data_IF_249988964729
#
_entry.id   IF_249988964729
#
_cell.length_a   1.000
_cell.length_b   1.000
_cell.length_c   1.000
_cell.angle_alpha   90.00
_cell.angle_beta   90.00
_cell.angle_gamma   90.00
#
_symmetry.space_group_name_H-M   'P 1'
#
loop_
_entity.id
_entity.type
_entity.pdbx_description
1 polymer ?
#
# COMPACT_ATOMS: atom_id res chain seq x y z
N UNK A 1 -0.83 -6.99 -24.61
CA UNK A 1 -0.82 -6.90 -22.82
C UNK A 1 -0.59 -5.94 -22.48
N UNK A 2 -1.10 -4.88 -21.71
CA UNK A 2 -0.85 -3.66 -21.30
C UNK A 2 0.05 -3.80 -20.19
N UNK A 3 1.62 -3.39 -20.10
CA UNK A 3 2.37 -3.23 -19.40
C UNK A 3 2.75 -1.94 -18.30
N UNK A 4 2.11 -0.93 -18.96
CA UNK A 4 2.30 0.50 -18.80
C UNK A 4 1.80 0.65 -16.94
N UNK A 5 2.02 0.81 -16.29
CA UNK A 5 2.22 1.04 -14.59
C UNK A 5 2.05 2.82 -14.87
N UNK A 6 1.12 3.27 -14.08
CA UNK A 6 0.77 4.28 -13.51
C UNK A 6 0.74 4.77 -12.19
N UNK A 7 1.97 5.25 -11.77
CA UNK A 7 2.26 6.07 -10.74
C UNK A 7 1.52 7.44 -10.06
N UNK A 8 0.53 7.47 -8.93
CA UNK A 8 -0.22 8.75 -9.04
C UNK A 8 0.76 9.73 -8.57
N UNK A 9 0.25 11.10 -9.03
CA UNK A 9 1.11 12.47 -9.27
C UNK A 9 1.22 12.72 -7.48
N UNK A 10 0.46 12.46 -6.68
CA UNK A 10 0.41 12.72 -5.18
C UNK A 10 1.30 11.72 -4.37
N UNK A 11 1.92 10.82 -5.05
CA UNK A 11 2.88 10.12 -4.32
C UNK A 11 4.28 10.64 -4.13
N UNK A 12 4.59 11.08 -3.14
CA UNK A 12 6.12 11.33 -2.42
C UNK A 12 7.23 10.14 -2.17
N UNK A 13 8.09 10.49 -2.76
CA UNK A 13 9.16 9.79 -2.05
C UNK A 13 9.13 8.40 -2.90
N UNK A 14 8.68 8.41 -4.05
CA UNK A 14 8.49 7.35 -4.99
C UNK A 14 10.25 7.21 -5.98
N UNK A 15 11.00 8.06 -5.76
CA UNK A 15 12.47 7.87 -6.58
C UNK A 15 13.06 7.29 -6.45
N UNK A 16 13.45 6.40 -5.57
CA UNK A 16 13.54 4.94 -5.64
C UNK A 16 13.37 4.14 -6.31
N UNK A 17 12.05 3.91 -6.54
CA UNK A 17 10.69 3.06 -7.46
C UNK A 17 11.04 3.58 -8.86
N UNK A 18 10.90 4.82 -8.75
CA UNK A 18 10.99 5.30 -10.29
C UNK A 18 12.38 4.69 -10.87
N UNK A 19 13.43 5.44 -10.30
CA UNK A 19 14.52 4.90 -10.70
C UNK A 19 14.63 3.03 -10.74
N UNK A 20 14.19 2.31 -9.74
CA UNK A 20 14.49 0.91 -10.17
C UNK A 20 13.39 0.30 -11.38
N UNK A 21 12.07 1.05 -11.45
CA UNK A 21 11.08 1.17 -13.21
C UNK A 21 12.59 1.36 -14.44
N UNK A 22 13.30 2.31 -14.40
CA UNK A 22 13.99 2.69 -15.19
C UNK A 22 15.23 1.42 -15.73
N UNK A 23 15.77 0.77 -14.44
CA UNK A 23 16.86 0.54 -14.19
C UNK A 23 16.27 -0.82 -15.49
N UNK A 24 14.96 -1.73 -14.77
CA UNK A 24 14.47 -2.67 -15.16
C UNK A 24 13.91 -2.73 -16.46
N UNK A 25 13.93 -1.37 -16.97
CA UNK A 25 13.19 -1.29 -18.61
C UNK A 25 11.73 -1.28 -18.60
N UNK A 26 11.18 -1.29 -16.83
CA UNK A 26 9.27 -1.07 -16.58
C UNK A 26 9.08 0.49 -17.01
N UNK A 27 7.66 0.17 -18.04
CA UNK A 27 7.00 1.85 -18.38
C UNK A 27 6.14 1.97 -17.43
N UNK A 28 6.71 3.37 -17.16
CA UNK A 28 5.59 3.84 -16.19
C UNK A 28 5.18 5.42 -16.94
N UNK A 29 3.75 6.08 -16.60
CA UNK A 29 3.91 7.37 -16.33
C UNK A 29 3.28 7.63 -15.14
N UNK A 30 3.35 8.82 -14.74
CA UNK A 30 3.03 9.80 -13.62
C UNK A 30 1.81 10.24 -13.85
N UNK A 31 0.94 10.38 -13.38
CA UNK A 31 -0.39 10.63 -13.67
C UNK A 31 -1.38 10.58 -12.44
N UNK A 32 -2.63 11.56 -12.21
CA UNK A 32 -3.58 11.13 -11.42
C UNK A 32 -4.30 10.04 -11.39
N UNK A 33 -4.31 9.11 -9.87
CA UNK A 33 -4.85 8.17 -9.90
C UNK A 33 -6.46 8.17 -8.78
N UNK A 34 -7.51 7.88 -9.11
CA UNK A 34 -8.86 7.85 -8.57
C UNK A 34 -8.23 7.20 -7.25
N UNK A 35 -7.96 5.91 -6.82
CA UNK A 35 -7.42 5.44 -5.42
C UNK A 35 -6.08 5.08 -5.70
N UNK A 36 -5.81 5.07 -4.85
CA UNK A 36 -4.48 4.36 -4.52
C UNK A 36 -3.13 4.94 -5.25
N UNK A 37 -2.09 4.61 -4.87
CA UNK A 37 -0.80 4.52 -5.27
C UNK A 37 -0.04 4.49 -7.07
N UNK A 38 -0.33 3.20 -7.01
CA UNK A 38 -0.32 2.23 -8.20
C UNK A 38 -0.82 1.55 -9.33
N UNK A 39 -1.05 1.45 -10.26
CA UNK A 39 -1.87 0.29 -10.91
C UNK A 39 -1.50 0.38 -12.31
N UNK A 40 -2.39 -0.64 -13.35
CA UNK A 40 -1.76 -0.86 -14.25
C UNK A 40 -2.76 -0.13 -15.24
N UNK A 41 -2.10 0.16 -16.43
CA UNK A 41 -3.29 1.59 -17.06
C UNK A 41 -4.36 0.86 -17.70
N UNK A 42 -5.36 1.28 -17.43
CA UNK A 42 -6.46 1.22 -18.21
C UNK A 42 -7.14 -0.45 -17.22
N UNK A 43 -6.37 -1.10 -16.23
CA UNK A 43 -6.73 -1.84 -15.49
C UNK A 43 -6.43 -1.80 -13.71
N UNK A 44 -8.02 -2.17 -13.71
CA UNK A 44 -8.49 -1.28 -12.21
C UNK A 44 -8.04 -2.84 -11.22
N UNK A 45 -7.89 -3.88 -11.63
CA UNK A 45 -8.05 -5.44 -11.07
C UNK A 45 -7.87 -5.25 -9.71
N UNK A 46 -5.85 -4.56 -10.00
CA UNK A 46 -4.83 -4.33 -8.53
C UNK A 46 -4.80 -3.09 -8.45
N UNK A 47 -4.79 -2.73 -6.91
CA UNK A 47 -4.27 -1.34 -6.81
C UNK A 47 -3.95 -1.17 -5.55
N UNK A 48 -2.45 -0.66 -5.65
CA UNK A 48 -1.64 -0.38 -4.71
C UNK A 48 -1.26 0.43 -4.07
N UNK A 49 -1.97 0.90 -2.59
CA UNK A 49 -1.65 1.92 -2.05
C UNK A 49 -0.70 1.97 -1.33
N UNK A 50 0.80 2.52 -1.39
CA UNK A 50 2.12 2.61 -0.54
C UNK A 50 1.87 3.26 0.45
N UNK A 51 2.65 2.80 1.68
CA UNK A 51 3.06 3.42 2.60
C UNK A 51 4.51 3.42 2.82
N UNK A 52 4.91 4.58 3.64
CA UNK A 52 6.48 4.56 3.90
C UNK A 52 6.96 4.25 5.23
N UNK A 53 5.54 3.37 6.16
CA UNK A 53 5.79 3.27 7.47
C UNK A 53 4.95 2.65 8.06
N UNK A 54 5.34 1.30 8.74
CA UNK A 54 4.41 0.79 9.58
C UNK A 54 3.68 2.25 10.23
N UNK A 55 4.20 2.94 11.20
CA UNK A 55 3.64 4.47 11.51
C UNK A 55 2.70 5.00 11.16
N UNK A 56 3.37 5.46 9.87
CA UNK A 56 2.13 5.79 8.63
C UNK A 56 0.92 5.12 8.94
N UNK A 57 0.83 3.83 8.22
CA UNK A 57 -0.22 2.79 8.15
C UNK A 57 -1.13 3.40 9.93
N UNK A 58 -0.62 3.30 10.98
CA UNK A 58 -1.09 2.97 12.49
C UNK A 58 -1.70 4.47 12.23
N UNK A 59 -1.48 5.62 11.92
CA UNK A 59 -2.11 6.85 11.65
C UNK A 59 -2.98 6.94 11.23
N UNK A 60 -2.93 6.15 9.95
CA UNK A 60 -4.44 6.30 9.05
C UNK A 60 -5.38 5.42 9.70
N UNK A 61 -5.26 4.17 10.16
CA UNK A 61 -5.95 3.39 10.52
C UNK A 61 -6.90 3.94 12.17
N UNK A 62 -5.96 4.50 12.80
CA UNK A 62 -6.18 4.89 14.10
C UNK A 62 -7.36 5.92 14.37
N UNK A 63 -6.34 7.29 13.30
CA UNK A 63 -7.23 8.25 13.09
C UNK A 63 -8.75 8.34 12.47
N UNK A 64 -9.78 8.53 13.44
CA UNK A 64 -10.80 8.60 13.31
C UNK A 64 -11.24 9.08 11.54
N UNK A 65 -10.89 10.34 11.13
CA UNK A 65 -10.93 10.72 10.20
C UNK A 65 -10.35 10.40 9.07
N UNK A 66 -8.66 9.83 8.74
CA UNK A 66 -7.88 9.24 8.05
C UNK A 66 -8.67 7.90 7.94
N UNK A 67 -9.11 7.39 9.19
CA UNK A 67 -10.10 5.81 8.77
C UNK A 67 -11.03 5.72 7.85
N UNK A 68 -12.04 6.65 7.99
CA UNK A 68 -13.05 7.27 6.93
C UNK A 68 -12.70 7.76 5.61
N UNK A 69 -11.40 8.18 5.47
CA UNK A 69 -10.90 8.63 4.27
C UNK A 69 -10.30 7.12 3.29
N UNK A 70 -9.74 6.22 4.31
CA UNK A 70 -8.85 5.45 3.78
C UNK A 70 -10.38 4.12 3.45
N UNK A 71 -11.49 4.15 4.33
CA UNK A 71 -12.30 3.33 3.61
C UNK A 71 -13.42 3.89 2.40
N UNK A 72 -13.68 5.09 2.16
CA UNK A 72 -14.02 5.82 0.89
C UNK A 72 -12.97 5.32 -0.15
N UNK A 73 -11.67 5.78 -0.46
CA UNK A 73 -10.99 5.27 -1.15
C UNK A 73 -11.12 3.91 -1.61
N UNK A 74 -11.17 3.00 -0.76
CA UNK A 74 -11.23 1.10 -1.05
C UNK A 74 -12.62 1.30 -1.89
N UNK A 75 -13.69 2.00 -1.36
CA UNK A 75 -15.40 1.71 -1.49
C UNK A 75 -14.85 2.24 -3.22
N UNK A 76 -13.77 3.47 -3.23
CA UNK A 76 -13.71 3.67 -5.03
C UNK A 76 -13.28 3.29 -6.16
N UNK A 77 -12.19 2.33 -4.89
CA UNK A 77 -11.52 1.35 -5.88
C UNK A 77 -12.41 0.11 -6.33
N UNK A 78 -13.24 -0.53 -5.53
CA UNK A 78 -13.81 -1.51 -5.67
C UNK A 78 -14.95 -1.03 -7.02
N UNK A 79 -15.53 0.11 -6.88
CA UNK A 79 -16.18 0.66 -7.77
C UNK A 79 -15.86 0.38 -9.38
N UNK A 80 -14.60 0.84 -9.15
CA UNK A 80 -13.87 0.89 -10.56
C UNK A 80 -13.62 -0.55 -10.93
N UNK A 81 -14.15 -1.41 -10.59
CA UNK A 81 -13.49 -2.95 -10.46
C UNK A 81 -12.70 -3.56 -9.85
N UNK A 82 -11.67 -2.84 -8.52
CA UNK A 82 -10.99 -3.32 -8.27
C UNK A 82 -11.19 -4.79 -7.30
N UNK A 83 -10.51 -5.97 -7.23
CA UNK A 83 -10.70 -7.10 -6.61
C UNK A 83 -9.34 -7.71 -5.83
N UNK A 84 -8.57 -6.80 -5.90
CA UNK A 84 -7.10 -6.69 -4.98
C UNK A 84 -6.20 -5.71 -4.61
N UNK A 85 -7.07 -4.99 -3.61
CA UNK A 85 -6.36 -3.67 -3.22
C UNK A 85 -5.62 -3.94 -2.23
N UNK A 86 -4.45 -3.62 -2.21
CA UNK A 86 -3.27 -3.90 -1.39
C UNK A 86 -2.49 -3.08 -0.71
N UNK A 87 -2.28 -2.75 0.63
CA UNK A 87 -1.75 -1.65 1.53
C UNK A 87 0.02 -2.39 1.47
N UNK A 88 0.91 -1.67 0.75
CA UNK A 88 1.98 -1.91 0.78
C UNK A 88 3.04 -1.50 1.53
N UNK A 89 3.90 -1.41 2.88
CA UNK A 89 4.10 -0.76 3.47
C UNK A 89 5.82 -1.18 3.53
N UNK A 90 5.77 0.10 3.88
CA UNK A 90 7.91 -0.38 3.53
C UNK A 90 8.36 0.14 5.31
N UNK A 91 9.17 -1.39 5.39
CA UNK A 91 9.65 -1.34 6.62
C UNK A 91 10.73 -2.18 6.80
N UNK A 92 12.28 -1.82 7.05
CA UNK A 92 13.34 -2.91 7.04
C UNK A 92 13.23 -4.18 7.99
N UNK A 93 12.07 -3.81 9.34
CA UNK A 93 12.31 -4.41 10.84
C UNK A 93 11.66 -5.56 10.89
N UNK A 94 10.09 -5.18 10.49
CA UNK A 94 8.98 -5.97 10.11
C UNK A 94 8.99 -7.38 9.47
N UNK A 95 8.81 -8.04 9.58
CA UNK A 95 9.18 -9.37 8.87
C UNK A 95 7.92 -10.29 8.98
N UNK A 96 6.98 -10.29 9.77
CA UNK A 96 5.92 -11.56 10.26
C UNK A 96 4.96 -10.61 11.55
N UNK A 97 3.86 -10.91 11.25
CA UNK A 97 3.04 -10.69 12.03
C UNK A 97 3.00 -10.82 13.58
N UNK A 98 4.15 -11.28 13.97
CA UNK A 98 4.76 -11.28 15.65
C UNK A 98 5.55 -9.70 15.99
N UNK A 99 6.37 -9.13 14.58
CA UNK A 99 7.07 -8.42 14.65
C UNK A 99 5.62 -7.34 14.78
N UNK A 100 4.91 -7.32 14.36
CA UNK A 100 3.39 -5.45 14.67
C UNK A 100 3.09 -6.42 15.96
N UNK A 101 2.85 -7.10 16.24
CA UNK A 101 2.14 -7.58 17.67
C UNK A 101 3.23 -6.86 18.59
N UNK A 102 4.45 -7.10 18.26
CA UNK A 102 5.83 -6.34 19.66
C UNK A 102 6.07 -4.32 18.82
N UNK A 103 5.01 -4.37 17.91
CA UNK A 103 5.98 -2.80 17.78
C UNK A 103 5.39 -1.86 18.50
N UNK A 104 5.94 -0.66 18.56
CA UNK A 104 5.40 0.35 19.34
C UNK A 104 5.92 1.29 18.68
N UNK A 105 5.77 2.62 19.02
CA UNK A 105 6.75 3.83 18.54
C UNK A 105 5.72 4.71 19.50
N UNK A 106 7.24 6.10 19.64
CA UNK A 106 6.97 7.07 20.41
C UNK A 106 6.42 8.37 20.10
N UNK A 107 5.94 8.16 18.84
CA UNK A 107 4.56 9.01 18.07
C UNK A 107 3.02 8.57 18.65
N UNK A 108 3.46 7.17 18.63
CA UNK A 108 2.16 6.70 19.47
C UNK A 108 1.71 6.11 20.77
N UNK A 109 2.66 6.39 21.65
CA UNK A 109 2.61 5.81 22.92
C UNK A 109 1.73 4.84 23.40
N UNK A 110 0.44 5.14 23.11
CA UNK A 110 -0.91 4.57 24.05
C UNK A 110 -1.09 3.29 22.84
N UNK A 111 -0.84 3.07 21.68
CA UNK A 111 -1.28 2.39 20.57
C UNK A 111 0.07 0.87 20.82
N UNK A 112 -0.86 -0.60 20.69
CA UNK A 112 -0.35 -1.30 21.16
C UNK A 112 0.01 -2.19 19.81
N UNK A 113 1.07 -2.74 19.10
CA UNK A 113 1.39 -3.62 18.17
C UNK A 113 0.13 -4.67 17.98
N UNK A 114 -0.28 -5.21 19.20
CA UNK A 114 -1.38 -6.42 19.11
C UNK A 114 -2.67 -5.79 18.71
N UNK A 115 -3.07 -4.27 19.43
CA UNK A 115 -4.26 -3.94 18.58
C UNK A 115 -4.25 -3.79 17.13
N UNK A 116 -3.04 -2.82 17.06
CA UNK A 116 -2.81 -2.62 15.45
C UNK A 116 -3.02 -3.33 14.45
N UNK A 117 -2.53 -4.49 15.12
CA UNK A 117 -2.52 -6.21 14.65
C UNK A 117 -4.34 -6.29 14.35
N UNK A 118 -4.69 -6.34 15.41
CA UNK A 118 -6.08 -6.09 15.18
C UNK A 118 -7.23 -5.51 14.43
N UNK A 119 -6.64 -4.65 14.29
CA UNK A 119 -7.58 -3.57 13.15
C UNK A 119 -6.86 -4.16 11.81
N UNK A 120 -5.57 -4.47 11.57
CA UNK A 120 -5.74 -5.07 10.40
C UNK A 120 -6.08 -6.10 9.99
N UNK A 121 -6.60 -6.93 11.06
CA UNK A 121 -6.80 -8.35 10.82
C UNK A 121 -8.40 -7.83 10.23
N UNK A 122 -8.98 -6.85 11.04
CA UNK A 122 -10.60 -6.64 11.18
C UNK A 122 -10.91 -6.03 9.76
N UNK A 123 -10.01 -5.60 9.21
CA UNK A 123 -9.94 -4.51 7.74
C UNK A 123 -9.98 -5.56 6.40
N UNK A 124 -9.12 -6.99 6.95
CA UNK A 124 -9.13 -8.10 5.89
C UNK A 124 -10.05 -8.23 6.18
N UNK A 125 -11.04 -8.85 6.28
CA UNK A 125 -12.11 -9.92 6.70
C UNK A 125 -13.25 -8.87 6.58
N UNK A 126 -13.63 -7.23 6.48
CA UNK A 126 -14.68 -6.40 6.43
C UNK A 126 -14.18 -5.99 4.81
N UNK A 127 -13.23 -5.45 4.43
CA UNK A 127 -13.01 -5.25 3.23
C UNK A 127 -12.22 -5.78 1.90
N UNK A 128 -11.90 -7.01 2.40
CA UNK A 128 -11.01 -7.89 1.68
C UNK A 128 -9.99 -7.33 0.83
N UNK A 129 -9.07 -6.56 1.78
CA UNK A 129 -7.65 -6.01 1.45
C UNK A 129 -6.73 -6.63 1.92
N UNK A 130 -6.04 -6.50 1.38
CA UNK A 130 -4.16 -7.31 2.09
C UNK A 130 -3.38 -6.02 2.24
N UNK A 131 -2.29 -6.68 3.06
CA UNK A 131 -1.40 -5.96 3.78
C UNK A 131 -0.40 -6.26 3.65
N UNK A 132 0.91 -6.20 2.82
CA UNK A 132 1.70 -6.31 2.60
C UNK A 132 2.84 -5.91 3.07
N UNK A 133 4.38 -6.21 3.61
CA UNK A 133 5.16 -5.20 4.21
C UNK A 133 6.60 -5.65 3.61
N UNK A 134 7.29 -4.98 3.14
CA UNK A 134 8.74 -5.24 2.24
C UNK A 134 9.77 -4.45 3.21
N UNK A 135 11.15 -5.03 2.57
CA UNK A 135 12.24 -3.83 2.82
C UNK A 135 12.03 -2.68 1.80
N UNK A 136 12.91 -1.68 1.92
CA UNK A 136 12.80 -0.40 1.07
C UNK A 136 13.38 -1.08 -0.36
N UNK A 137 14.67 -1.74 -0.23
CA UNK A 137 15.71 -2.13 -1.67
C UNK A 137 14.60 -2.84 -2.45
N UNK A 138 13.13 -3.84 -1.86
CA UNK A 138 12.54 -4.55 -2.57
C UNK A 138 11.54 -4.41 -3.23
N UNK A 139 11.01 -2.47 -2.59
CA UNK A 139 9.61 -2.03 -3.22
C UNK A 139 9.51 -1.83 -4.43
N UNK A 140 10.49 -1.70 -5.17
CA UNK A 140 10.19 -1.22 -7.15
C UNK A 140 9.93 -2.78 -7.32
N UNK A 141 10.61 -3.76 -6.83
CA UNK A 141 10.70 -4.89 -7.67
C UNK A 141 8.94 -5.73 -7.30
N UNK A 142 8.29 -5.29 -5.90
CA UNK A 142 7.56 -6.36 -5.77
C UNK A 142 6.40 -5.08 -6.03
N UNK A 143 6.53 -4.35 -6.20
CA UNK A 143 4.99 -3.27 -6.77
C UNK A 143 4.93 -3.85 -8.49
N UNK A 144 5.76 -4.36 -8.86
CA UNK A 144 6.33 -5.01 -10.35
C UNK A 144 5.32 -6.21 -10.50
N UNK A 145 6.17 -6.89 -9.60
CA UNK A 145 5.29 -8.46 -9.06
C UNK A 145 3.73 -8.59 -9.31
N UNK A 146 3.47 -7.64 -8.13
CA UNK A 146 1.75 -7.76 -7.89
C UNK A 146 1.26 -7.32 -8.79
N UNK A 147 1.39 -6.26 -9.74
CA UNK A 147 1.05 -5.53 -10.95
C UNK A 147 0.89 -6.84 -11.74
N UNK A 148 1.62 -7.30 -11.94
CA UNK A 148 2.13 -8.22 -13.25
C UNK A 148 1.95 -9.72 -12.99
N UNK A 149 1.24 -10.15 -11.80
CA UNK A 149 1.06 -10.99 -11.44
C UNK A 149 -0.35 -11.87 -11.97
N UNK A 150 -0.35 -12.30 -12.89
CA UNK A 150 -2.35 -12.94 -13.64
C UNK A 150 -2.92 -13.99 -12.07
#
# INVERSE_FOLDING_TARGET
>A
MNNLIICDTREKGNKKILEYFDKVGQDYIVSKLESGDYMIYKDYTTIIDKKDTLLELAGNLCNTLEHKRINREIDRAKELGCTNFIFLIQDNKIKSSEDIKNWHSSYMPNLKGEVLLKIMNTMKERYSVRFMIVSKKDMGKTIIDLLMKK
#
